data_IF_022824024164
#
_entry.id   IF_022824024164
#
_cell.length_a   1.000
_cell.length_b   1.000
_cell.length_c   1.000
_cell.angle_alpha   90.00
_cell.angle_beta   90.00
_cell.angle_gamma   90.00
#
_symmetry.space_group_name_H-M   'P 1'
#
loop_
_entity.id
_entity.type
_entity.pdbx_description
1 polymer ?
#
# COMPACT_ATOMS: atom_id res chain seq x y z
N UNK A 1 -1.99 -17.60 6.28
CA UNK A 1 -2.79 -16.10 5.79
C UNK A 1 -2.76 -14.61 6.16
N UNK A 2 -2.85 -14.11 7.47
CA UNK A 2 -2.73 -13.12 8.00
C UNK A 2 -1.18 -12.62 8.15
N UNK A 3 0.00 -13.59 8.22
CA UNK A 3 0.89 -13.34 8.10
C UNK A 3 1.70 -13.29 6.26
N UNK A 4 1.25 -14.02 5.49
CA UNK A 4 1.73 -13.30 4.05
C UNK A 4 0.75 -11.90 4.13
N UNK A 5 -0.48 -12.01 4.11
CA UNK A 5 -1.04 -10.53 4.51
C UNK A 5 -0.13 -9.51 4.87
N UNK A 6 0.39 -9.67 5.62
CA UNK A 6 1.83 -8.79 6.74
C UNK A 6 2.50 -8.62 5.69
N UNK A 7 3.48 -9.51 5.26
CA UNK A 7 4.73 -9.45 4.77
C UNK A 7 4.24 -9.33 3.13
N UNK A 8 3.27 -9.49 3.01
CA UNK A 8 2.69 -8.61 1.39
C UNK A 8 2.43 -7.58 1.01
N UNK A 9 1.80 -6.93 2.74
CA UNK A 9 1.40 -5.25 2.36
C UNK A 9 2.84 -4.95 2.96
N UNK A 10 3.85 -5.49 3.75
CA UNK A 10 5.20 -4.86 4.10
C UNK A 10 6.16 -4.45 2.54
N UNK A 11 6.28 -5.56 2.36
CA UNK A 11 6.58 -5.80 0.60
C UNK A 11 6.41 -5.03 -0.73
N UNK A 12 5.01 -4.22 -0.32
CA UNK A 12 4.68 -3.20 -1.18
C UNK A 12 4.97 -2.03 -0.87
N UNK A 13 5.12 -1.74 0.49
CA UNK A 13 5.44 -0.60 1.54
C UNK A 13 6.83 -0.27 0.98
N UNK A 14 7.58 -1.07 0.95
CA UNK A 14 9.03 -1.19 0.83
C UNK A 14 9.65 -1.28 -0.30
N UNK A 15 8.88 -1.89 -1.58
CA UNK A 15 8.93 -1.42 -3.16
C UNK A 15 8.73 -0.35 -3.62
N UNK A 16 8.05 0.84 -3.09
CA UNK A 16 7.86 1.95 -3.05
C UNK A 16 8.71 2.93 -3.01
N UNK A 17 9.17 2.77 -1.44
CA UNK A 17 10.48 3.64 -0.95
C UNK A 17 11.85 2.88 -1.75
N UNK A 18 11.89 1.64 -2.06
CA UNK A 18 13.02 1.23 -2.71
C UNK A 18 12.85 1.72 -4.54
N UNK A 19 11.58 2.14 -4.79
CA UNK A 19 11.83 2.54 -6.03
C UNK A 19 12.19 4.09 -6.00
N UNK A 20 12.38 4.68 -4.99
CA UNK A 20 12.34 6.18 -4.57
C UNK A 20 10.38 7.01 -4.95
N UNK A 21 10.29 6.20 -4.65
CA UNK A 21 9.04 7.14 -4.35
C UNK A 21 7.96 7.29 -3.25
N UNK A 22 8.99 7.06 -2.27
CA UNK A 22 8.86 7.32 -1.09
C UNK A 22 7.91 6.61 -0.30
N UNK A 23 7.14 6.18 0.59
CA UNK A 23 6.04 5.63 1.25
C UNK A 23 5.33 6.17 2.53
N UNK A 24 4.12 5.31 2.96
CA UNK A 24 2.94 5.98 3.61
C UNK A 24 3.81 6.71 4.66
N UNK A 25 3.78 7.68 5.39
CA UNK A 25 3.63 8.64 6.63
C UNK A 25 5.65 9.32 6.56
N UNK A 26 6.34 8.78 5.29
CA UNK A 26 7.31 9.57 5.19
C UNK A 26 7.23 11.11 4.74
N UNK A 27 6.02 12.11 4.33
CA UNK A 27 6.00 12.97 4.58
C UNK A 27 5.88 13.95 5.61
N UNK A 28 6.28 13.20 7.03
CA UNK A 28 5.62 13.60 8.28
C UNK A 28 6.69 13.31 8.89
N UNK A 29 6.89 12.37 8.98
CA UNK A 29 7.77 11.67 10.08
C UNK A 29 9.61 11.66 9.25
N UNK A 30 9.66 11.70 7.78
CA UNK A 30 10.73 11.51 7.09
C UNK A 30 10.67 9.98 6.92
N UNK A 31 11.49 9.66 5.86
CA UNK A 31 11.90 8.04 5.37
C UNK A 31 12.49 7.38 6.27
N UNK A 32 13.31 7.32 6.86
CA UNK A 32 14.38 6.62 8.19
C UNK A 32 12.90 6.05 9.56
N UNK A 33 11.77 6.96 10.28
CA UNK A 33 10.96 6.96 11.30
C UNK A 33 10.55 6.12 10.58
N UNK A 34 9.80 6.15 9.59
CA UNK A 34 8.87 5.85 8.98
C UNK A 34 9.05 4.33 8.76
N UNK A 35 10.06 4.22 7.61
CA UNK A 35 10.71 2.88 7.44
C UNK A 35 10.52 2.09 8.80
N UNK A 36 11.25 2.63 9.75
CA UNK A 36 11.55 1.58 10.67
C UNK A 36 10.00 1.93 11.39
N UNK A 37 8.86 2.08 11.67
CA UNK A 37 7.61 2.07 12.14
C UNK A 37 7.14 0.56 12.10
N UNK A 38 7.26 1.09 10.35
CA UNK A 38 6.59 -0.18 9.39
C UNK A 38 7.50 -1.80 9.58
N UNK A 39 8.23 -1.56 9.71
CA UNK A 39 8.97 -2.87 9.89
C UNK A 39 9.07 -3.58 11.25
N UNK A 40 9.44 -2.22 12.57
CA UNK A 40 8.50 -3.24 13.71
C UNK A 40 6.84 -3.38 13.63
N UNK A 41 6.14 -2.76 13.18
CA UNK A 41 4.94 -2.90 12.95
C UNK A 41 4.45 -4.37 12.10
N UNK A 42 5.30 -4.54 11.28
CA UNK A 42 5.37 -6.43 10.14
C UNK A 42 5.82 -7.09 10.99
N UNK A 43 7.00 -6.83 12.05
CA UNK A 43 7.67 -7.97 12.49
C UNK A 43 6.70 -8.69 13.60
N UNK A 44 6.23 -7.02 14.57
CA UNK A 44 5.44 -7.67 15.50
C UNK A 44 4.00 -8.16 15.54
N UNK A 45 3.51 -7.93 14.01
CA UNK A 45 2.29 -8.34 13.56
C UNK A 45 2.78 -9.99 12.92
N UNK A 46 3.47 -10.28 12.47
CA UNK A 46 4.01 -11.76 11.90
C UNK A 46 4.53 -12.20 12.76
N UNK A 47 4.94 -12.06 14.08
CA UNK A 47 5.04 -12.54 15.29
C UNK A 47 3.73 -12.51 16.21
N UNK A 48 2.42 -12.09 16.20
CA UNK A 48 1.93 -12.02 17.03
C UNK A 48 0.28 -13.29 16.32
N UNK A 49 0.28 -13.04 14.27
CA UNK A 49 -0.28 -13.77 13.75
C UNK A 49 0.34 -15.36 13.60
N UNK A 50 1.61 -15.82 14.51
CA UNK A 50 2.02 -16.92 14.62
C UNK A 50 1.68 -17.60 16.08
N UNK A 51 1.43 -16.98 16.72
CA UNK A 51 0.55 -17.35 18.43
C UNK A 51 -0.73 -16.64 17.84
N UNK A 52 -1.38 -17.35 17.53
CA UNK A 52 -3.19 -17.32 17.58
C UNK A 52 -4.12 -17.36 18.45
N UNK A 53 -4.20 -16.92 19.54
CA UNK A 53 -5.36 -16.86 20.78
C UNK A 53 -6.42 -16.14 20.17
N UNK A 54 -7.72 -16.93 19.84
CA UNK A 54 -8.40 -16.38 19.39
C UNK A 54 -8.88 -14.56 20.00
N UNK A 55 -8.20 -14.41 21.45
CA UNK A 55 -8.31 -12.99 21.49
C UNK A 55 -7.81 -11.50 20.49
N UNK A 56 -7.02 -12.42 19.63
CA UNK A 56 -6.64 -11.38 18.31
C UNK A 56 -7.35 -11.54 17.17
N UNK A 57 -8.20 -12.28 16.54
CA UNK A 57 -9.54 -12.43 15.98
C UNK A 57 -9.86 -10.99 14.69
N UNK A 58 -10.24 -10.31 16.11
CA UNK A 58 -10.88 -8.84 16.03
C UNK A 58 -9.89 -7.98 15.21
N UNK A 59 -8.52 -8.26 15.94
CA UNK A 59 -7.40 -7.08 15.95
C UNK A 59 -6.83 -7.25 14.26
N UNK A 60 -6.75 -8.88 14.15
CA UNK A 60 -6.44 -9.46 12.17
C UNK A 60 -7.55 -8.94 11.82
N UNK A 61 -8.65 -9.08 11.74
CA UNK A 61 -9.74 -8.86 11.29
C UNK A 61 -9.73 -7.21 10.69
N UNK A 62 -9.54 -6.49 11.60
CA UNK A 62 -9.59 -4.95 11.43
C UNK A 62 -8.12 -4.84 10.40
N UNK A 63 -7.25 -5.08 10.96
CA UNK A 63 -5.99 -5.39 9.86
C UNK A 63 -5.95 -5.79 8.36
N UNK A 64 -6.58 -7.24 8.32
CA UNK A 64 -6.83 -7.54 6.79
C UNK A 64 -7.75 -6.71 6.37
N UNK A 65 -8.60 -6.00 6.75
CA UNK A 65 -9.67 -5.18 5.79
C UNK A 65 -9.14 -3.61 5.63
N UNK A 66 -8.42 -3.44 6.53
CA UNK A 66 -7.31 -2.09 6.19
C UNK A 66 -6.29 -2.68 4.91
N UNK A 67 -5.87 -3.35 4.93
CA UNK A 67 -4.79 -4.11 3.91
C UNK A 67 -5.64 -3.81 3.10
N UNK A 68 -6.64 -4.97 3.14
CA UNK A 68 -8.02 -5.27 1.68
C UNK A 68 -8.30 -3.57 1.00
N UNK A 69 -8.70 -2.61 1.97
CA UNK A 69 -9.17 -1.26 1.77
C UNK A 69 -8.28 -0.52 0.95
N UNK A 70 -7.13 -1.06 1.76
CA UNK A 70 -5.62 -0.15 1.06
C UNK A 70 -5.64 -0.82 -0.60
N UNK A 71 -5.26 -1.43 -0.24
CA UNK A 71 -4.82 -2.09 -2.03
C UNK A 71 -6.25 -2.38 -3.21
N UNK A 72 -7.27 -1.82 -2.43
CA UNK A 72 -8.29 -1.35 -3.93
C UNK A 72 -8.57 -0.20 -3.97
N UNK A 73 -8.23 0.32 -2.89
CA UNK A 73 -7.88 1.94 -3.50
C UNK A 73 -6.83 2.41 -4.12
N UNK A 74 -5.97 1.66 -4.17
CA UNK A 74 -4.42 1.55 -4.55
C UNK A 74 -5.08 1.05 -6.41
N UNK A 75 -5.70 0.16 -6.99
CA UNK A 75 -6.74 -0.29 -7.97
C UNK A 75 -7.92 0.09 -8.06
N UNK A 76 -8.61 1.01 -7.68
CA UNK A 76 -9.26 2.31 -8.28
C UNK A 76 -9.21 3.89 -8.13
N UNK A 77 -8.16 3.85 -7.84
CA UNK A 77 -7.76 5.33 -7.39
C UNK A 77 -6.30 6.17 -8.39
N UNK A 78 -6.13 4.83 -8.87
CA UNK A 78 -4.86 5.19 -9.35
C UNK A 78 -5.42 4.97 -11.53
N UNK A 79 -4.54 5.65 -12.59
CA UNK A 79 -4.54 5.34 -13.76
C UNK A 79 -4.86 3.83 -13.46
N UNK A 80 -5.38 3.23 -14.55
CA UNK A 80 -5.05 1.66 -14.79
C UNK A 80 -5.92 1.43 -16.09
N UNK A 81 -5.79 0.11 -16.94
CA UNK A 81 -6.82 -0.19 -17.87
C UNK A 81 -7.27 -1.55 -17.12
N UNK A 82 -7.90 -2.21 -18.16
CA UNK A 82 -8.44 -3.79 -18.23
C UNK A 82 -7.77 -4.08 -18.29
N UNK A 83 -7.61 -5.53 -18.02
CA UNK A 83 -6.64 -7.08 -18.61
C UNK A 83 -7.58 -7.74 -19.97
N UNK A 84 -7.79 -8.41 -20.40
CA UNK A 84 -8.23 -8.99 -21.01
C UNK A 84 -9.53 -10.13 -20.47
N UNK A 85 -9.29 -10.02 -18.38
CA UNK A 85 -10.24 -10.74 -17.77
C UNK A 85 -10.95 -9.47 -16.97
N UNK A 86 -10.64 -8.36 -17.68
CA UNK A 86 -11.65 -7.36 -17.12
C UNK A 86 -11.29 -6.57 -15.86
N UNK A 87 -10.17 -6.89 -15.23
CA UNK A 87 -9.37 -7.01 -13.84
C UNK A 87 -9.04 -5.61 -14.12
N UNK A 88 -8.82 -4.34 -12.93
CA UNK A 88 -7.67 -3.15 -13.16
C UNK A 88 -6.14 -3.45 -13.00
N UNK A 89 -6.02 -2.81 -13.91
CA UNK A 89 -4.20 -3.27 -14.20
C UNK A 89 -3.61 -1.86 -14.09
N UNK A 90 -2.79 -1.16 -13.43
CA UNK A 90 -2.22 -0.08 -13.20
C UNK A 90 -1.13 0.06 -13.96
N UNK A 91 -1.72 1.37 -14.70
CA UNK A 91 -0.61 1.68 -15.75
C UNK A 91 0.28 2.97 -15.29
N UNK A 92 0.36 3.59 -14.13
CA UNK A 92 0.74 4.21 -13.21
C UNK A 92 0.27 4.53 -11.76
N UNK A 93 1.24 4.37 -10.55
CA UNK A 93 0.98 4.64 -9.89
C UNK A 93 1.76 5.30 -8.97
N UNK A 94 1.45 6.51 -8.20
CA UNK A 94 2.32 7.07 -6.95
C UNK A 94 4.15 7.75 -7.88
N UNK A 95 4.04 7.95 -8.99
CA UNK A 95 5.02 8.09 -10.09
C UNK A 95 6.11 6.90 -9.79
N UNK A 96 5.75 5.77 -9.98
CA UNK A 96 6.47 4.57 -9.90
C UNK A 96 6.35 4.35 -11.55
N UNK A 97 5.34 4.75 -12.30
CA UNK A 97 5.75 4.69 -14.04
C UNK A 97 5.26 3.59 -14.68
N UNK A 98 5.27 3.34 -15.59
CA UNK A 98 4.72 2.15 -16.79
C UNK A 98 5.84 1.12 -16.33
N UNK A 99 6.76 1.54 -16.24
CA UNK A 99 8.14 0.40 -16.21
C UNK A 99 8.17 -0.32 -15.05
N UNK A 100 7.59 0.05 -13.73
CA UNK A 100 7.45 -0.53 -12.30
C UNK A 100 6.11 -1.51 -12.50
N UNK A 101 4.78 -1.09 -13.15
CA UNK A 101 3.72 -1.93 -13.12
C UNK A 101 3.86 -3.42 -13.15
N UNK A 102 4.61 -3.93 -14.14
CA UNK A 102 4.32 -5.16 -14.13
C UNK A 102 4.91 -5.96 -12.73
N UNK A 103 6.25 -5.12 -12.30
CA UNK A 103 6.41 -6.05 -11.09
C UNK A 103 5.33 -5.39 -9.56
N UNK A 104 4.63 -4.32 -9.78
CA UNK A 104 4.04 -3.16 -8.80
C UNK A 104 2.58 -4.27 -8.66
N UNK A 105 1.93 -4.78 -9.70
CA UNK A 105 1.08 -5.08 -9.92
C UNK A 105 0.64 -6.93 -9.41
N UNK A 106 1.52 -7.80 -9.48
CA UNK A 106 1.25 -8.77 -8.79
C UNK A 106 1.78 -8.67 -7.37
N UNK A 107 2.39 -7.53 -6.70
CA UNK A 107 2.67 -7.38 -5.24
C UNK A 107 1.17 -6.95 -4.74
N UNK A 108 0.59 -6.19 -5.42
CA UNK A 108 -0.92 -5.87 -4.77
C UNK A 108 -1.64 -6.79 -5.27
N UNK A 109 -1.59 -7.53 -6.14
CA UNK A 109 -2.71 -8.68 -6.15
C UNK A 109 -2.58 -9.83 -5.26
N UNK A 110 -1.32 -10.28 -5.39
CA UNK A 110 -0.80 -11.23 -3.82
C UNK A 110 -1.07 -10.42 -2.45
N UNK A 111 -0.96 -9.26 -2.53
CA UNK A 111 -1.75 -8.37 -0.71
C UNK A 111 -3.39 -8.72 -0.96
N UNK A 112 -3.91 -8.20 -1.73
CA UNK A 112 -5.32 -8.38 -1.98
C UNK A 112 -5.91 -9.98 -1.42
N UNK A 113 -5.18 -11.04 -2.46
CA UNK A 113 -5.81 -12.58 -2.37
C UNK A 113 -5.25 -12.51 -0.70
N UNK A 114 -3.87 -12.15 -0.36
CA UNK A 114 -4.05 -12.78 0.96
C UNK A 114 -4.63 -12.47 2.20
N UNK A 115 -5.33 -10.71 1.76
CA UNK A 115 -5.92 -10.25 2.82
C UNK A 115 -7.33 -10.54 2.57
N UNK A 116 -8.25 -11.02 1.44
CA UNK A 116 -9.47 -11.81 1.64
C UNK A 116 -9.05 -13.22 2.06
N UNK A 117 -8.49 -13.97 1.45
CA UNK A 117 -8.17 -14.77 2.27
C UNK A 117 -7.93 -15.26 3.66
N UNK A 118 -7.19 -14.40 4.27
CA UNK A 118 -7.53 -14.26 6.20
C UNK A 118 -8.63 -13.97 6.47
N UNK A 119 -9.59 -12.85 5.91
CA UNK A 119 -11.04 -12.63 5.99
C UNK A 119 -11.70 -13.56 6.13
N UNK A 120 -11.60 -14.72 5.01
CA UNK A 120 -12.24 -15.46 5.14
C UNK A 120 -11.96 -17.03 5.92
N UNK A 121 -10.58 -17.22 6.12
CA UNK A 121 -10.20 -18.37 6.59
C UNK A 121 -9.72 -18.37 8.01
N UNK A 122 -9.45 -17.70 8.33
CA UNK A 122 -8.67 -17.19 9.41
C UNK A 122 -9.58 -16.49 10.87
N UNK A 123 -11.16 -16.19 11.00
CA UNK A 123 -11.01 -14.57 11.67
C UNK A 123 -12.87 -15.85 12.54
N UNK A 124 -12.87 -16.38 12.87
CA UNK A 124 -14.42 -16.99 13.28
C UNK A 124 -14.32 -16.62 14.26
N UNK A 125 -14.00 -16.50 15.63
CA UNK A 125 -14.73 -15.48 16.12
C UNK A 125 -15.11 -13.48 15.94
N UNK A 126 -13.91 -13.45 15.25
CA UNK A 126 -14.57 -11.79 14.55
C UNK A 126 -16.19 -11.68 14.45
N UNK A 127 -16.99 -10.38 14.51
CA UNK A 127 -18.13 -10.00 14.22
C UNK A 127 -17.82 -10.12 12.37
N UNK A 128 -19.06 -11.33 12.12
CA UNK A 128 -19.12 -11.61 10.82
C UNK A 128 -19.29 -9.82 9.59
N UNK A 129 -19.26 -8.55 10.32
CA UNK A 129 -19.86 -7.12 10.19
C UNK A 129 -18.31 -6.34 9.91
N UNK A 130 -17.00 -7.02 10.54
CA UNK A 130 -16.25 -6.33 10.72
C UNK A 130 -15.55 -6.36 9.63
N UNK A 131 -15.07 -7.07 8.73
CA UNK A 131 -15.03 -6.81 7.27
C UNK A 131 -15.54 -5.61 6.54
N UNK A 132 -16.50 -5.63 6.47
CA UNK A 132 -17.39 -4.72 5.87
C UNK A 132 -16.99 -3.28 6.02
N UNK A 133 -15.91 -3.05 7.04
CA UNK A 133 -15.11 -1.95 7.41
C UNK A 133 -14.21 -1.61 6.28
N UNK A 134 -13.70 -2.46 5.33
CA UNK A 134 -12.73 -2.26 4.04
C UNK A 134 -13.94 -1.28 3.19
N UNK A 135 -15.12 -1.21 2.90
CA UNK A 135 -16.09 -0.48 2.20
C UNK A 135 -15.55 1.23 1.90
N UNK A 136 -15.74 1.60 3.73
CA UNK A 136 -16.10 3.04 3.65
C UNK A 136 -14.16 3.78 4.01
N UNK A 137 -13.37 2.77 4.10
CA UNK A 137 -12.02 2.79 4.02
C UNK A 137 -11.74 2.65 2.53
N UNK A 138 -12.25 2.86 1.63
CA UNK A 138 -11.77 2.79 0.22
C UNK A 138 -11.14 3.96 0.08
N UNK A 139 -12.59 4.77 -0.59
CA UNK A 139 -12.38 6.41 -0.45
C UNK A 139 -11.69 7.23 0.41
N UNK A 140 -11.48 6.82 1.78
CA UNK A 140 -10.55 7.12 2.76
C UNK A 140 -9.22 6.73 2.13
N UNK A 141 -8.80 6.29 1.98
CA UNK A 141 -7.31 5.39 1.94
C UNK A 141 -7.02 6.27 0.34
N UNK A 142 -7.73 6.06 -0.62
CA UNK A 142 -7.71 6.20 -1.84
C UNK A 142 -7.23 8.52 -1.76
N UNK A 143 -8.19 8.83 -0.97
CA UNK A 143 -7.92 10.30 -0.88
C UNK A 143 -6.48 11.10 0.41
N UNK A 144 -6.19 10.10 1.11
CA UNK A 144 -5.02 9.66 1.65
C UNK A 144 -3.67 9.79 1.18
N UNK A 145 -3.85 8.95 0.18
CA UNK A 145 -2.53 7.79 -1.07
C UNK A 145 -2.28 9.25 -1.91
N UNK A 146 -3.68 10.02 -1.84
CA UNK A 146 -3.03 10.89 -3.27
C UNK A 146 -2.98 11.81 -2.31
N UNK A 147 -3.12 12.50 -1.59
CA UNK A 147 -2.90 13.63 -0.34
C UNK A 147 -1.21 13.44 0.14
N UNK A 148 -0.96 11.95 0.34
CA UNK A 148 0.70 12.05 0.68
C UNK A 148 1.21 12.12 -0.32
N UNK A 149 0.83 11.59 -1.38
CA UNK A 149 1.95 11.47 -2.64
C UNK A 149 2.12 12.83 -3.07
N UNK A 150 1.06 14.04 -3.41
CA UNK A 150 0.97 15.31 -3.46
C UNK A 150 1.85 15.91 -2.60
N UNK A 151 2.09 15.87 -1.39
CA UNK A 151 3.36 16.15 -0.28
C UNK A 151 4.62 15.51 -0.70
N UNK A 152 4.61 14.29 -1.10
CA UNK A 152 5.93 13.42 -1.38
C UNK A 152 6.66 14.13 -2.57
N UNK A 153 5.82 14.38 -3.60
CA UNK A 153 5.84 15.01 -4.54
C UNK A 153 6.77 16.53 -4.53
N UNK A 154 5.93 17.52 -4.08
CA UNK A 154 6.98 18.69 -3.23
C UNK A 154 7.57 18.52 -2.65
N UNK A 155 8.12 17.73 -1.73
CA UNK A 155 9.59 17.16 -1.14
C UNK A 155 10.39 17.11 -2.03
N UNK A 156 10.10 16.15 -3.16
CA UNK A 156 11.30 15.14 -3.74
C UNK A 156 11.70 16.34 -4.74
N UNK A 157 10.73 17.55 -4.98
CA UNK A 157 11.20 18.79 -5.53
C UNK A 157 12.46 19.74 -4.99
N UNK A 158 11.73 19.95 -3.86
CA UNK A 158 12.62 20.79 -3.23
C UNK A 158 13.88 20.46 -2.20
N UNK A 159 13.71 19.15 -2.09
CA UNK A 159 14.87 18.11 -1.20
C UNK A 159 15.12 16.81 -1.93
N UNK A 160 15.43 16.28 -3.43
CA UNK A 160 15.42 15.73 -4.00
C UNK A 160 16.67 14.55 -3.23
N UNK A 161 16.41 13.22 -3.37
CA UNK A 161 17.02 12.03 -1.87
C UNK A 161 16.54 11.13 -2.64
N UNK A 162 17.54 9.84 -2.25
CA UNK A 162 17.67 8.47 -2.82
C UNK A 162 15.96 7.99 -2.81
N UNK A 163 15.38 8.33 -1.71
CA UNK A 163 14.14 7.77 -1.33
C UNK A 163 13.12 8.31 -1.80
N UNK A 164 13.48 9.52 -2.52
CA UNK A 164 12.12 10.01 -3.72
C UNK A 164 12.45 10.82 -5.19
N UNK A 165 13.78 9.95 -5.23
CA UNK A 165 14.51 10.68 -6.58
C UNK A 165 13.58 10.31 -7.82
N UNK A 166 12.75 9.29 -7.83
CA UNK A 166 11.61 8.83 -9.00
C UNK A 166 10.47 10.10 -9.32
N UNK A 167 10.59 10.48 -8.21
CA UNK A 167 8.98 11.75 -7.75
C UNK A 167 10.01 12.97 -8.53
N UNK A 168 11.39 13.45 -7.84
CA UNK A 168 12.03 14.21 -8.50
C UNK A 168 12.50 14.47 -10.18
N UNK A 169 12.38 13.09 -10.95
CA UNK A 169 12.58 12.98 -12.22
C UNK A 169 11.51 13.29 -12.87
N UNK A 170 10.60 12.59 -12.04
CA UNK A 170 8.82 13.06 -12.78
C UNK A 170 8.86 14.11 -13.05
N UNK A 171 8.96 15.29 -11.80
CA UNK A 171 8.50 16.30 -11.42
C UNK A 171 9.43 17.04 -12.85
N UNK A 172 10.54 17.09 -12.81
CA UNK A 172 11.60 17.95 -14.20
C UNK A 172 10.71 16.92 -15.43
N UNK A 173 10.66 15.86 -15.81
CA UNK A 173 10.08 15.48 -16.56
C UNK A 173 8.96 16.27 -17.60
N UNK A 174 7.74 16.21 -16.38
CA UNK A 174 6.61 17.47 -16.66
C UNK A 174 6.59 19.12 -17.12
N UNK A 175 8.12 19.45 -16.39
CA UNK A 175 8.00 20.81 -16.57
C UNK A 175 8.83 20.82 -18.14
N UNK A 176 9.80 19.87 -18.42
CA UNK A 176 10.27 20.49 -19.75
C UNK A 176 9.38 20.14 -20.76
N UNK A 177 8.14 19.08 -20.71
CA UNK A 177 7.32 18.79 -21.76
C UNK A 177 6.39 20.36 -21.71
N UNK A 178 6.52 20.99 -20.99
CA UNK A 178 5.53 22.23 -20.74
C UNK A 178 6.43 23.24 -21.88
N UNK A 179 7.60 23.05 -22.01
CA UNK A 179 8.10 24.42 -22.89
C UNK A 179 8.07 23.91 -24.34
#
# INVERSE_FOLDING_TARGET
MTRVTTVATAGHVFFELAAGVGMPFASFLGPVPAATAWAIGTGTAWHAAGNRPAAYDRAFTVLNSVSLAAVTAHLTGWPHRRTRLGIPWLTDCEGLGPRLMPYYNPILYLSCAAAVAALILENDSAPRRLPLLALPLVPLLAAAQHAEHRRLRAIAVARPAWWNRRLAERARESCAATL
#
